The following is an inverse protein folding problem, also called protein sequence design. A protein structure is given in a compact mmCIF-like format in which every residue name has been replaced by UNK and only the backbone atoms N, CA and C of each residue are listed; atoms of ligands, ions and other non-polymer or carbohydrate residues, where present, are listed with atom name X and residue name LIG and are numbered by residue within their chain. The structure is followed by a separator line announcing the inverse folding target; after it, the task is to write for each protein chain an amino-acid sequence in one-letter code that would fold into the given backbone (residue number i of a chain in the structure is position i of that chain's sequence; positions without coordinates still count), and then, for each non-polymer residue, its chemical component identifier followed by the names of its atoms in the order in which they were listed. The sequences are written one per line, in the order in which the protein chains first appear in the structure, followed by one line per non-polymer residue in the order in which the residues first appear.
data_IF_643621670658
#
_entry.id   IF_643621670658
#
_cell.length_a   1.000
_cell.length_b   1.000
_cell.length_c   1.000
_cell.angle_alpha   90.00
_cell.angle_beta   90.00
_cell.angle_gamma   90.00
#
_symmetry.space_group_name_H-M   'P 1'
#
loop_
_entity.id
_entity.type
_entity.pdbx_description
1 polymer ?
#
# COMPACT_ATOMS: atom_id res chain seq x y z
N UNK A 1 15.50 -0.64 -8.65
CA UNK A 1 15.46 -0.01 -7.33
C UNK A 1 14.80 0.87 -6.65
N UNK A 2 14.46 0.88 -5.17
CA UNK A 2 13.00 1.54 -4.87
C UNK A 2 13.24 2.36 -4.11
N UNK A 3 12.80 3.32 -3.77
CA UNK A 3 13.11 4.79 -2.97
C UNK A 3 11.45 5.18 -2.38
N UNK A 4 11.70 5.19 -0.87
CA UNK A 4 10.94 5.40 -0.08
C UNK A 4 11.06 6.78 0.26
N UNK A 5 9.98 7.55 0.00
CA UNK A 5 9.96 8.69 0.64
C UNK A 5 9.60 9.46 1.81
N UNK A 6 8.78 8.70 2.51
CA UNK A 6 7.99 8.16 3.53
C UNK A 6 9.13 9.40 4.68
N UNK A 7 8.66 10.25 5.60
CA UNK A 7 9.19 11.25 6.38
C UNK A 7 8.91 11.02 7.95
N UNK A 8 9.89 10.52 8.63
CA UNK A 8 9.16 10.52 9.70
C UNK A 8 8.69 11.64 10.83
N UNK A 9 7.67 11.73 11.20
CA UNK A 9 6.97 13.10 11.55
C UNK A 9 5.29 12.71 10.99
N UNK A 10 4.84 13.53 11.28
CA UNK A 10 3.13 13.84 11.27
C UNK A 10 2.30 12.27 11.51
N UNK A 11 2.60 11.50 12.37
CA UNK A 11 2.31 10.23 13.02
C UNK A 11 3.38 9.22 11.88
N UNK A 12 3.65 9.68 11.75
CA UNK A 12 4.67 8.51 10.19
C UNK A 12 6.32 7.94 11.60
N UNK A 13 6.37 7.04 12.31
CA UNK A 13 7.54 6.75 12.93
C UNK A 13 8.42 5.97 12.38
N UNK A 14 9.63 5.59 12.61
CA UNK A 14 10.53 4.59 11.92
C UNK A 14 10.67 3.91 13.09
N UNK A 15 10.89 2.14 12.40
CA UNK A 15 12.13 0.89 12.90
C UNK A 15 13.11 1.03 12.25
N UNK A 16 14.46 0.71 12.77
CA UNK A 16 15.34 0.33 11.99
C UNK A 16 16.22 -0.72 12.83
N UNK A 17 16.57 -1.80 11.76
CA UNK A 17 17.48 -3.03 13.00
C UNK A 17 18.81 -3.21 11.74
N UNK A 18 19.66 -3.91 11.83
CA UNK A 18 20.79 -3.96 11.64
C UNK A 18 20.07 -4.51 9.32
N UNK A 19 19.54 -4.94 9.25
CA UNK A 19 18.90 -5.64 7.73
C UNK A 19 17.66 -4.76 7.32
N UNK A 20 16.83 -4.21 8.08
CA UNK A 20 15.34 -3.66 7.82
C UNK A 20 15.04 -2.18 8.26
N UNK A 21 15.01 -1.48 7.16
CA UNK A 21 13.99 0.19 7.73
C UNK A 21 12.31 -0.35 7.48
N UNK A 22 11.94 0.07 8.37
CA UNK A 22 10.45 0.41 8.29
C UNK A 22 10.06 1.66 8.77
N UNK A 23 8.90 2.20 7.91
CA UNK A 23 8.48 3.62 7.92
C UNK A 23 6.37 2.73 8.94
N UNK A 24 5.74 3.18 9.74
CA UNK A 24 4.79 3.05 10.12
C UNK A 24 3.96 3.84 10.26
N UNK A 25 2.78 3.69 10.96
CA UNK A 25 1.48 5.20 10.78
C UNK A 25 0.37 4.09 11.84
N UNK A 26 -0.04 4.82 12.24
CA UNK A 26 -1.49 4.15 13.05
C UNK A 26 -1.17 3.32 13.90
N UNK A 27 -2.51 2.41 14.74
CA UNK A 27 -2.65 1.52 15.95
C UNK A 27 -2.56 0.38 15.90
N UNK A 28 -2.13 -0.35 16.74
CA UNK A 28 -2.03 -1.65 16.32
C UNK A 28 -2.63 -2.44 17.96
N UNK A 29 -3.50 -2.86 17.59
CA UNK A 29 -4.27 -3.71 18.95
C UNK A 29 -3.89 -4.67 20.02
N UNK A 30 -3.29 -5.64 19.24
CA UNK A 30 -3.10 -6.85 20.15
C UNK A 30 -1.81 -7.00 19.82
N UNK A 31 -0.61 -6.36 19.14
CA UNK A 31 0.46 -7.06 19.13
C UNK A 31 1.63 -5.56 18.97
N UNK A 32 2.88 -5.77 19.61
CA UNK A 32 3.89 -4.80 18.88
C UNK A 32 4.48 -4.61 17.88
N UNK A 33 4.39 -3.54 17.70
CA UNK A 33 5.29 -3.31 16.23
C UNK A 33 6.53 -3.92 15.66
N UNK A 34 7.15 -3.39 16.33
CA UNK A 34 8.14 -4.48 16.13
C UNK A 34 8.36 -6.00 15.92
N UNK A 35 7.42 -6.89 16.88
CA UNK A 35 7.16 -8.16 16.16
C UNK A 35 6.49 -8.24 15.46
N UNK A 36 5.46 -7.53 14.75
CA UNK A 36 4.65 -7.55 13.30
C UNK A 36 6.18 -7.41 12.12
N UNK A 37 7.18 -6.33 12.57
CA UNK A 37 7.85 -5.67 11.30
C UNK A 37 8.49 -6.87 11.05
N UNK A 38 9.07 -7.57 12.35
CA UNK A 38 10.01 -8.54 12.39
C UNK A 38 9.67 -9.93 11.88
N UNK A 39 7.90 -10.60 12.27
CA UNK A 39 6.94 -11.63 11.47
C UNK A 39 6.99 -11.42 9.89
N UNK A 40 7.14 -9.68 9.56
CA UNK A 40 6.75 -9.79 7.90
C UNK A 40 7.61 -10.02 7.36
N UNK A 41 9.16 -9.61 8.00
CA UNK A 41 10.20 -9.71 7.34
C UNK A 41 10.98 -10.76 7.48
N UNK A 42 10.64 -11.94 8.27
CA UNK A 42 11.19 -13.18 8.09
C UNK A 42 10.07 -14.13 7.22
N UNK A 43 9.21 -13.49 6.64
CA UNK A 43 8.50 -14.83 6.55
C UNK A 43 8.19 -14.74 4.73
N UNK A 44 8.27 -16.52 4.70
CA UNK A 44 7.90 -16.84 3.52
C UNK A 44 6.57 -15.93 2.33
N UNK A 45 6.75 -15.75 1.35
CA UNK A 45 5.82 -14.74 0.46
C UNK A 45 4.38 -15.86 0.47
N UNK A 46 4.54 -16.80 0.51
CA UNK A 46 3.33 -18.17 0.55
C UNK A 46 2.44 -17.68 1.80
N UNK A 47 3.04 -17.50 2.88
CA UNK A 47 2.20 -17.06 4.51
C UNK A 47 2.16 -16.02 4.62
N UNK A 48 2.52 -14.67 4.28
CA UNK A 48 2.42 -13.28 4.06
C UNK A 48 1.64 -12.81 4.52
N UNK A 49 0.53 -13.59 3.60
CA UNK A 49 -1.32 -13.40 3.28
C UNK A 49 -1.87 -13.17 4.85
N UNK A 50 -1.25 -14.64 5.08
CA UNK A 50 -2.29 -14.63 6.32
C UNK A 50 -1.86 -13.96 7.25
N UNK A 51 -0.52 -14.05 7.82
CA UNK A 51 0.47 -12.89 8.47
C UNK A 51 -0.45 -11.80 8.33
N UNK A 52 -0.43 -11.08 7.50
CA UNK A 52 -0.99 -9.91 7.60
C UNK A 52 -2.66 -9.74 7.95
N UNK A 53 -3.39 -10.36 7.42
CA UNK A 53 -4.71 -10.86 7.54
C UNK A 53 -5.00 -10.76 9.06
N UNK A 54 -4.19 -11.22 9.62
CA UNK A 54 -4.50 -11.60 11.62
C UNK A 54 -3.86 -10.39 12.10
N UNK A 55 -3.10 -8.80 11.25
CA UNK A 55 -3.14 -7.70 11.96
C UNK A 55 -3.89 -7.17 12.40
N UNK A 56 -4.64 -6.81 13.71
CA UNK A 56 -5.53 -5.65 13.77
C UNK A 56 -5.13 -4.21 14.51
N UNK A 57 -5.82 -3.62 13.18
CA UNK A 57 -5.12 -2.44 14.05
C UNK A 57 -6.08 -1.06 12.69
N UNK A 58 -5.85 0.24 12.54
CA UNK A 58 -6.05 0.91 11.83
C UNK A 58 -4.36 1.18 11.21
N UNK A 59 -3.92 0.91 9.77
CA UNK A 59 -2.23 1.48 10.33
C UNK A 59 -1.78 1.48 8.63
N UNK A 60 -1.07 1.69 8.30
CA UNK A 60 0.56 1.88 7.10
C UNK A 60 1.42 1.00 7.61
N UNK A 61 2.06 0.25 6.75
CA UNK A 61 3.48 0.24 6.96
C UNK A 61 4.01 -0.17 5.64
N UNK A 62 5.03 0.44 5.90
CA UNK A 62 6.75 0.07 4.59
C UNK A 62 7.61 -0.79 5.08
N UNK A 63 7.94 -1.43 4.59
CA UNK A 63 8.89 -2.05 5.07
C UNK A 63 9.86 -2.66 3.78
N UNK A 64 11.67 -2.24 4.03
CA UNK A 64 12.26 -2.05 2.75
C UNK A 64 13.72 -2.92 3.90
N UNK A 65 14.13 -4.08 2.90
CA UNK A 65 15.19 -4.40 2.81
C UNK A 65 16.22 -3.95 1.75
N UNK A 66 17.43 -5.31 1.19
CA UNK A 66 18.55 -4.76 0.55
C UNK A 66 17.69 -5.25 -0.83
N UNK A 67 17.04 -6.34 -0.95
CA UNK A 67 16.15 -7.32 -1.59
C UNK A 67 14.44 -6.49 -2.04
N UNK A 68 14.23 -5.99 -1.36
CA UNK A 68 12.83 -5.55 -1.30
C UNK A 68 12.14 -5.03 -0.13
N UNK A 69 11.08 -4.41 -0.98
CA UNK A 69 10.15 -3.49 -0.45
C UNK A 69 8.77 -4.03 -0.34
N UNK A 70 7.63 -4.02 0.91
CA UNK A 70 6.88 -4.51 0.62
C UNK A 70 5.98 -3.05 1.98
N UNK A 71 4.60 -2.80 1.31
CA UNK A 71 3.41 -1.83 1.38
C UNK A 71 2.42 -2.54 1.87
N UNK A 72 2.09 -2.19 2.86
CA UNK A 72 0.92 -2.66 3.57
C UNK A 72 -0.10 -1.41 4.01
N UNK A 73 -1.27 -1.94 3.86
CA UNK A 73 -2.74 -0.85 4.01
C UNK A 73 -3.33 -1.64 4.77
N UNK A 74 -4.02 -1.43 5.86
CA UNK A 74 -5.12 -1.84 6.92
C UNK A 74 -6.84 -1.94 5.72
N UNK A 75 -7.54 -2.87 6.50
CA UNK A 75 -8.37 -3.28 5.58
C UNK A 75 -9.40 -2.19 5.34
N UNK A 76 -9.56 -0.71 5.92
CA UNK A 76 -10.24 -0.02 5.43
C UNK A 76 -9.55 1.37 4.86
N UNK A 77 -8.30 0.99 4.30
CA UNK A 77 -7.07 2.06 4.09
C UNK A 77 -7.35 3.51 4.97
N UNK A 78 -7.07 3.01 5.85
CA UNK A 78 -7.22 4.51 7.28
C UNK A 78 -5.98 5.51 6.76
N UNK A 79 -4.55 5.17 5.92
CA UNK A 79 -3.73 5.62 6.06
C UNK A 79 -3.13 5.28 4.29
N UNK A 80 -3.27 6.03 3.46
CA UNK A 80 -3.15 5.70 1.96
C UNK A 80 -1.08 5.30 1.77
N UNK A 81 -1.29 4.95 0.92
CA UNK A 81 0.51 4.41 0.38
C UNK A 81 0.00 4.60 -1.02
N UNK A 82 1.21 5.17 -1.91
CA UNK A 82 0.95 5.77 -3.03
C UNK A 82 2.45 5.41 -3.75
N UNK A 83 2.41 4.78 -4.93
CA UNK A 83 3.30 4.39 -5.67
C UNK A 83 3.13 5.00 -7.40
N UNK A 84 4.46 4.54 -7.87
CA UNK A 84 4.96 5.36 -9.45
C UNK A 84 5.92 4.15 -9.38
N UNK A 85 6.21 4.32 -10.99
CA UNK A 85 7.48 3.50 -11.52
C UNK A 85 8.21 4.92 -12.72
N UNK A 86 9.32 5.20 -12.31
CA UNK A 86 10.32 6.26 -12.99
C UNK A 86 10.98 5.73 -13.44
N UNK A 87 11.77 5.65 -14.38
CA UNK A 87 13.06 5.01 -15.21
C UNK A 87 13.70 3.97 -14.01
N UNK A 88 12.66 2.83 -13.98
CA UNK A 88 12.98 1.23 -13.76
C UNK A 88 13.37 1.39 -11.84
N UNK A 89 12.52 2.66 -11.39
CA UNK A 89 12.69 3.15 -10.19
C UNK A 89 11.28 2.85 -9.48
N UNK A 90 11.10 2.44 -8.52
CA UNK A 90 9.51 2.58 -7.82
C UNK A 90 10.16 3.97 -6.53
N UNK A 91 8.93 4.43 -6.38
CA UNK A 91 8.68 5.81 -5.69
C UNK A 91 7.50 5.43 -4.90
N UNK A 92 7.81 5.23 -3.22
CA UNK A 92 6.83 5.34 -2.89
C UNK A 92 6.59 6.24 -1.58
N UNK A 93 5.18 6.68 -1.18
CA UNK A 93 4.92 7.67 -0.58
C UNK A 93 3.59 8.20 0.34
N UNK A 94 3.47 8.04 1.10
CA UNK A 94 1.92 8.89 1.63
C UNK A 94 1.09 9.73 1.24
N UNK A 95 2.17 10.36 0.90
CA UNK A 95 1.58 11.96 -0.14
C UNK A 95 1.77 12.17 -1.47
N UNK A 96 0.79 11.85 -2.11
CA UNK A 96 0.88 12.02 -3.70
C UNK A 96 1.64 13.16 -4.15
N UNK A 97 1.43 14.15 -3.46
CA UNK A 97 2.09 15.63 -4.05
C UNK A 97 3.23 15.78 -4.06
N UNK A 98 4.33 15.01 -3.25
CA UNK A 98 5.42 14.77 -3.02
C UNK A 98 6.04 13.64 -3.91
N UNK A 99 5.58 12.76 -4.59
CA UNK A 99 5.60 12.12 -5.92
C UNK A 99 5.21 12.99 -6.81
N UNK A 100 4.17 13.93 -7.43
CA UNK A 100 4.52 14.45 -8.44
C UNK A 100 5.56 15.83 -9.12
N UNK A 101 5.40 16.22 -7.54
CA UNK A 101 6.02 17.49 -7.54
C UNK A 101 7.63 17.01 -8.06
N UNK A 102 8.34 16.33 -7.75
CA UNK A 102 9.48 16.03 -8.03
C UNK A 102 9.94 15.31 -9.20
N UNK A 103 8.54 14.72 -9.66
CA UNK A 103 8.43 14.15 -11.28
C UNK A 103 7.74 14.90 -12.52
N UNK A 104 7.95 15.01 -13.40
CA UNK A 104 6.79 16.09 -14.40
C UNK A 104 6.30 15.18 -14.98
N UNK A 105 6.53 13.76 -15.09
CA UNK A 105 5.74 12.63 -15.73
C UNK A 105 4.47 12.42 -14.98
N UNK A 106 4.43 12.45 -14.06
CA UNK A 106 3.30 12.25 -12.95
C UNK A 106 2.35 12.85 -12.91
N UNK A 107 2.43 14.44 -13.75
CA UNK A 107 1.25 15.73 -13.78
C UNK A 107 0.67 15.67 -14.72
N UNK A 108 0.40 14.61 -15.61
CA UNK A 108 -0.24 13.77 -16.93
C UNK A 108 -1.42 13.50 -15.88
N UNK A 109 -2.61 14.30 -16.63
CA UNK A 109 -4.04 13.86 -15.65
C UNK A 109 -4.45 12.73 -16.49
N UNK A 110 -5.29 11.73 -15.25
CA UNK A 110 -6.48 10.95 -16.44
C UNK A 110 -7.25 10.89 -16.60
N UNK A 111 -7.72 11.35 -17.16
CA UNK A 111 -9.23 11.66 -17.79
C UNK A 111 -10.19 10.46 -17.34
N UNK A 112 -10.16 9.23 -16.95
CA UNK A 112 -10.90 8.21 -16.65
C UNK A 112 -11.23 8.48 -15.52
N UNK A 113 -10.44 9.08 -14.54
CA UNK A 113 -9.64 8.93 -12.95
C UNK A 113 -10.98 10.18 -12.94
N UNK A 114 -10.41 11.28 -13.78
CA UNK A 114 -10.95 12.90 -13.36
C UNK A 114 -12.41 12.32 -13.85
N UNK A 115 -12.82 11.68 -14.74
CA UNK A 115 -14.52 12.10 -15.17
C UNK A 115 -15.22 11.06 -13.55
N UNK A 116 -14.38 9.99 -13.45
CA UNK A 116 -14.73 9.13 -11.95
C UNK A 116 -15.23 10.02 -10.90
N UNK A 117 -14.07 10.93 -10.53
CA UNK A 117 -14.17 11.94 -9.18
C UNK A 117 -15.51 12.54 -9.44
N UNK A 118 -15.15 13.24 -10.97
CA UNK A 118 -16.01 14.54 -10.96
C UNK A 118 -17.47 13.84 -10.96
N UNK A 119 -18.11 12.37 -11.29
CA UNK A 119 -19.26 11.82 -11.21
C UNK A 119 -19.55 11.13 -10.08
N UNK A 120 -18.56 10.48 -9.12
CA UNK A 120 -18.88 10.11 -7.84
C UNK A 120 -17.90 10.56 -6.61
N UNK A 121 -16.89 11.84 -6.62
CA UNK A 121 -16.41 12.05 -5.87
C UNK A 121 -14.79 11.34 -5.26
N UNK A 122 -14.28 9.95 -6.17
CA UNK A 122 -13.41 8.95 -6.19
C UNK A 122 -13.06 8.39 -7.61
N UNK A 123 -11.95 8.04 -7.88
CA UNK A 123 -11.69 6.75 -8.43
C UNK A 123 -11.55 5.67 -7.87
N UNK A 124 -11.64 4.76 -9.02
CA UNK A 124 -12.10 3.23 -8.87
C UNK A 124 -10.74 2.45 -9.02
N UNK A 125 -10.81 1.61 -8.57
CA UNK A 125 -9.45 0.68 -8.53
C UNK A 125 -8.42 1.16 -7.68
N UNK A 126 -7.11 1.32 -8.22
CA UNK A 126 -5.90 1.97 -7.91
C UNK A 126 -5.53 3.29 -8.42
N UNK A 127 -6.47 3.29 -9.52
CA UNK A 127 -5.97 4.75 -10.34
C UNK A 127 -6.11 5.92 -9.36
N UNK A 128 -5.52 7.20 -9.67
CA UNK A 128 -5.51 8.48 -9.24
C UNK A 128 -5.85 9.37 -10.18
N UNK A 129 -5.80 10.41 -9.83
CA UNK A 129 -5.77 11.51 -10.62
C UNK A 129 -4.71 11.67 -11.87
N UNK A 130 -3.66 11.23 -11.65
CA UNK A 130 -2.76 11.66 -12.03
C UNK A 130 -2.28 10.24 -13.16
N UNK A 131 -2.02 9.84 -14.46
CA UNK A 131 -1.30 8.88 -15.10
C UNK A 131 -0.13 8.46 -14.14
N UNK A 132 0.32 6.92 -14.07
CA UNK A 132 1.31 6.22 -13.88
C UNK A 132 1.49 6.24 -12.16
N UNK A 133 0.75 7.35 -11.23
CA UNK A 133 0.25 7.37 -9.96
C UNK A 133 -0.45 6.28 -10.04
N UNK A 134 -0.22 5.53 -8.79
CA UNK A 134 -1.52 4.24 -8.40
C UNK A 134 -1.33 4.56 -6.68
N UNK A 135 -2.13 3.77 -6.11
CA UNK A 135 -2.56 3.93 -4.51
C UNK A 135 -3.23 2.21 -4.19
N UNK A 136 -2.27 1.78 -3.37
CA UNK A 136 -2.92 0.36 -2.73
C UNK A 136 -4.31 0.91 -2.21
N UNK A 137 -5.54 -0.69 -2.78
CA UNK A 137 -6.44 0.02 -2.03
C UNK A 137 -6.92 -1.21 -0.38
N UNK A 138 -7.81 -0.73 -0.06
CA UNK A 138 -8.43 -1.42 1.04
C UNK A 138 -8.29 -2.92 1.28
N UNK A 139 -7.30 -3.19 2.08
CA UNK A 139 -6.84 -4.76 2.00
C UNK A 139 -6.23 -5.00 1.52
N UNK A 140 -4.99 -4.52 0.86
CA UNK A 140 -3.51 -4.53 0.17
C UNK A 140 -2.60 -4.75 0.81
N UNK A 141 -1.81 -5.40 0.21
CA UNK A 141 -0.42 -5.20 0.08
C UNK A 141 0.40 -5.14 -1.10
N UNK A 142 1.03 -4.72 -1.29
CA UNK A 142 1.95 -4.89 -2.67
C UNK A 142 4.17 -5.32 -1.92
N UNK A 143 4.16 -6.05 -3.05
CA UNK A 143 5.82 -6.25 -2.70
C UNK A 143 6.47 -5.96 -4.18
N UNK A 144 7.44 -5.08 -3.76
CA UNK A 144 8.37 -4.42 -4.95
C UNK A 144 9.83 -5.35 -4.78
N UNK A 145 10.64 -5.51 -5.50
CA UNK A 145 11.54 -6.49 -5.99
C UNK A 145 12.29 -6.05 -7.17
N UNK A 146 13.20 -6.08 -7.47
CA UNK A 146 14.15 -5.79 -8.54
C UNK A 146 13.27 -4.45 -9.37
N UNK A 147 12.90 -4.77 -10.79
CA UNK A 147 11.73 -3.92 -11.42
C UNK A 147 10.46 -4.24 -11.46
N UNK A 148 10.09 -5.36 -10.48
CA UNK A 148 8.79 -5.81 -10.82
C UNK A 148 7.90 -5.25 -9.59
N UNK A 149 6.51 -5.05 -9.62
CA UNK A 149 6.48 -5.00 -8.31
C UNK A 149 4.37 -6.33 -8.56
N UNK A 150 4.12 -6.75 -6.92
CA UNK A 150 2.65 -7.56 -7.40
C UNK A 150 1.68 -7.30 -6.16
N UNK A 151 0.58 -7.05 -6.74
CA UNK A 151 -0.43 -6.47 -5.47
C UNK A 151 -0.74 -7.71 -5.23
N UNK A 152 -1.67 -8.12 -3.80
CA UNK A 152 -2.08 -9.24 -2.93
C UNK A 152 -3.45 -8.36 -2.52
N UNK A 153 -4.44 -9.07 -2.69
CA UNK A 153 -5.48 -8.65 -1.48
C UNK A 153 -5.85 -9.67 -0.27
N UNK A 154 -5.27 -8.89 0.57
CA UNK A 154 -5.37 -10.43 1.79
C UNK A 154 -6.49 -10.19 2.80
N UNK A 155 -7.26 -8.96 2.04
CA UNK A 155 -9.37 -9.02 2.94
C UNK A 155 -10.15 -8.07 1.65
N UNK A 156 -10.89 -8.98 1.85
CA UNK A 156 -12.11 -8.82 1.19
C UNK A 156 -13.35 -8.28 1.81
N UNK A 157 -14.28 -7.01 1.77
CA UNK A 157 -15.14 -6.90 2.33
C UNK A 157 -16.66 -7.98 1.98
N UNK A 158 -16.43 -7.97 1.17
CA UNK A 158 -18.22 -9.00 -0.04
C UNK A 158 -16.93 -10.13 0.09
N UNK A 159 -17.77 -11.06 0.57
CA UNK A 159 -17.51 -12.88 0.75
C UNK A 159 -18.11 -13.22 -0.93
N UNK A 160 -17.20 -13.63 -1.72
CA UNK A 160 -17.77 -14.47 -3.15
C UNK A 160 -19.32 -15.06 -2.99
N UNK A 161 -19.39 -15.67 -1.91
CA UNK A 161 -20.34 -16.70 -1.29
C UNK A 161 -21.92 -15.85 -1.37
N UNK A 162 -21.81 -14.88 -1.26
CA UNK A 162 -23.48 -14.04 -0.94
C UNK A 162 -23.66 -13.76 -2.91
N UNK A 163 -23.02 -13.98 -3.57
CA UNK A 163 -23.65 -14.05 -4.92
C UNK A 163 -24.26 -15.15 -5.69
N UNK A 164 -23.88 -16.30 -5.01
CA UNK A 164 -24.47 -17.90 -5.61
C UNK A 164 -25.99 -17.94 -4.73
N UNK A 165 -26.44 -17.12 -3.91
CA UNK A 165 -27.50 -17.50 -3.23
C UNK A 165 -28.72 -16.53 -3.40
N UNK A 166 -28.33 -15.71 -3.91
CA UNK A 166 -29.67 -14.74 -4.33
C UNK A 166 -30.10 -15.30 -5.63
N UNK A 167 -30.95 -16.40 -5.41
CA UNK A 167 -32.20 -17.09 -6.46
C UNK A 167 -32.89 -15.77 -6.46
N UNK A 168 -33.66 -15.35 -7.28
CA UNK A 168 -34.73 -14.09 -7.56
C UNK A 168 -35.81 -15.32 -7.76
N UNK A 169 -36.57 -15.86 -6.93
CA UNK A 169 -38.08 -16.28 -7.56
C UNK A 169 -38.68 -15.02 -8.13
#
# INVERSE_FOLDING_TARGET
MIRVTIQEGGLWKKYSSEKITAFYKGYFYSQKISAIIESISSCDNENLNELIQNIDGHFAIVISNENLTIAIVDKIRSTPIFFSQIDNVFHLDSNPNRLTSNNKFLNEVNEDAKLEISMAGFSIGDKTLYKNLYSLRAGEFAIFKDKSYKVYQYFKYFSDVLTSQINYQ
#
